data_IF_584653063380
#
_entry.id   IF_584653063380
#
_cell.length_a   1.000
_cell.length_b   1.000
_cell.length_c   1.000
_cell.angle_alpha   90.00
_cell.angle_beta   90.00
_cell.angle_gamma   90.00
#
_symmetry.space_group_name_H-M   'P 1'
#
loop_
_entity.id
_entity.type
_entity.pdbx_description
1 polymer ?
2 non-polymer ?
3 non-polymer ?
4 water ?
#
# COMPACT_ATOMS: atom_id res chain seq x y z
N UNK A 8 1.27 26.43 2.63
CA UNK A 8 2.20 25.52 3.28
C UNK A 8 3.49 25.44 2.44
N UNK A 9 4.64 25.81 3.03
CA UNK A 9 5.93 25.78 2.35
C UNK A 9 6.30 24.42 1.77
N UNK A 10 5.93 23.32 2.44
CA UNK A 10 6.22 21.97 1.94
C UNK A 10 5.46 21.71 0.62
N UNK A 11 4.27 22.27 0.50
CA UNK A 11 3.49 22.14 -0.71
C UNK A 11 4.09 22.98 -1.83
N UNK A 12 4.54 24.18 -1.48
CA UNK A 12 5.18 25.05 -2.45
C UNK A 12 6.46 24.40 -2.97
N UNK A 13 7.20 23.74 -2.08
CA UNK A 13 8.39 23.01 -2.47
C UNK A 13 8.04 21.84 -3.39
N UNK A 14 7.00 21.11 -3.06
CA UNK A 14 6.53 20.03 -3.93
C UNK A 14 6.27 20.56 -5.34
N UNK A 15 5.60 21.70 -5.45
CA UNK A 15 5.27 22.25 -6.76
C UNK A 15 6.55 22.67 -7.51
N UNK A 16 7.49 23.29 -6.80
CA UNK A 16 8.75 23.68 -7.42
C UNK A 16 9.49 22.43 -7.93
N UNK A 17 9.45 21.35 -7.16
CA UNK A 17 10.25 20.18 -7.55
C UNK A 17 9.54 19.24 -8.49
N UNK A 18 8.21 19.27 -8.51
CA UNK A 18 7.51 18.16 -9.13
C UNK A 18 6.32 18.55 -10.02
N UNK A 19 6.12 19.84 -10.26
CA UNK A 19 5.00 20.26 -11.09
C UNK A 19 5.44 21.14 -12.24
N UNK A 20 5.04 20.75 -13.44
CA UNK A 20 5.22 21.56 -14.62
C UNK A 20 4.02 21.31 -15.51
N UNK A 21 3.08 22.28 -15.54
CA UNK A 21 1.79 22.10 -16.20
C UNK A 21 1.87 21.71 -17.67
N UNK A 22 2.64 22.47 -18.43
CA UNK A 22 2.71 22.33 -19.87
C UNK A 22 4.16 22.32 -20.28
N UNK A 23 4.78 21.14 -20.27
CA UNK A 23 6.22 21.00 -20.51
C UNK A 23 6.57 21.35 -21.94
N UNK A 24 7.68 22.05 -22.13
CA UNK A 24 8.08 22.43 -23.46
C UNK A 24 8.72 21.26 -24.17
N UNK A 25 9.05 20.23 -23.39
CA UNK A 25 9.68 19.05 -23.94
C UNK A 25 9.57 17.91 -22.95
N UNK A 26 10.04 16.73 -23.34
CA UNK A 26 9.97 15.55 -22.48
C UNK A 26 11.28 14.80 -22.59
N UNK A 27 12.31 15.51 -23.01
CA UNK A 27 13.57 14.88 -23.40
C UNK A 27 14.71 15.34 -22.51
N UNK A 28 15.94 14.91 -22.82
CA UNK A 28 17.08 15.23 -21.97
C UNK A 28 17.30 16.72 -21.89
N UNK A 29 17.01 17.42 -22.99
CA UNK A 29 17.15 18.87 -23.06
C UNK A 29 16.22 19.53 -22.03
N UNK A 30 14.98 19.09 -22.02
CA UNK A 30 14.00 19.55 -21.02
C UNK A 30 14.47 19.30 -19.60
N UNK A 31 14.92 18.10 -19.32
CA UNK A 31 15.38 17.75 -17.97
C UNK A 31 16.51 18.64 -17.50
N UNK A 32 17.55 18.78 -18.33
CA UNK A 32 18.71 19.55 -17.94
C UNK A 32 18.40 21.02 -17.69
N UNK A 33 17.46 21.56 -18.46
CA UNK A 33 16.94 22.90 -18.24
C UNK A 33 16.10 23.00 -16.96
N UNK A 34 15.13 22.11 -16.82
CA UNK A 34 14.24 22.14 -15.66
C UNK A 34 14.96 21.88 -14.33
N UNK A 35 15.92 20.95 -14.32
CA UNK A 35 16.65 20.67 -13.09
C UNK A 35 17.44 21.90 -12.62
N UNK A 36 18.01 22.63 -13.57
CA UNK A 36 18.67 23.88 -13.21
C UNK A 36 17.68 24.98 -12.82
N UNK A 37 16.60 25.16 -13.57
CA UNK A 37 15.69 26.28 -13.31
C UNK A 37 14.93 26.13 -11.99
N UNK A 38 14.74 24.89 -11.55
CA UNK A 38 14.01 24.62 -10.31
C UNK A 38 14.92 24.44 -9.09
N UNK A 39 16.20 24.73 -9.26
CA UNK A 39 17.16 24.72 -8.17
C UNK A 39 17.64 23.36 -7.70
N UNK A 40 17.73 22.39 -8.61
CA UNK A 40 18.00 21.01 -8.25
C UNK A 40 19.35 20.52 -8.78
N UNK A 41 20.28 21.46 -8.98
CA UNK A 41 21.59 21.10 -9.52
C UNK A 41 22.75 21.55 -8.64
N UNK A 42 22.48 21.86 -7.37
CA UNK A 42 23.51 22.30 -6.44
C UNK A 42 23.54 21.50 -5.14
N UNK A 43 24.01 20.25 -5.17
CA UNK A 43 24.57 19.48 -6.27
C UNK A 43 23.48 18.80 -7.10
N UNK A 44 23.86 18.11 -8.17
CA UNK A 44 22.90 17.38 -9.01
C UNK A 44 22.03 16.40 -8.22
N UNK A 45 20.73 16.68 -8.16
CA UNK A 45 19.77 15.73 -7.61
C UNK A 45 19.72 14.49 -8.52
N UNK A 46 19.78 13.31 -7.91
CA UNK A 46 19.96 12.11 -8.71
C UNK A 46 18.72 11.72 -9.52
N UNK A 47 17.53 11.86 -8.93
CA UNK A 47 16.31 11.41 -9.61
C UNK A 47 15.18 12.37 -9.25
N UNK A 48 14.47 12.87 -10.24
CA UNK A 48 13.39 13.80 -9.96
C UNK A 48 12.31 13.78 -11.04
N UNK A 49 11.06 13.61 -10.63
CA UNK A 49 9.96 13.50 -11.59
C UNK A 49 9.10 14.75 -11.63
N UNK A 50 8.80 15.21 -12.84
CA UNK A 50 7.86 16.31 -13.00
C UNK A 50 6.53 15.76 -13.43
N UNK A 51 5.47 16.22 -12.77
CA UNK A 51 4.11 15.85 -13.14
C UNK A 51 3.53 16.96 -13.99
N UNK A 52 2.82 16.58 -15.06
CA UNK A 52 2.25 17.56 -15.96
C UNK A 52 0.72 17.57 -15.84
N UNK A 53 0.11 18.56 -16.48
CA UNK A 53 -1.33 18.66 -16.50
C UNK A 53 -1.81 19.60 -15.44
N UNK A 54 -3.01 19.33 -14.93
CA UNK A 54 -3.72 20.24 -14.04
C UNK A 54 -3.33 20.10 -12.59
N UNK A 55 -2.97 21.23 -11.99
CA UNK A 55 -2.58 21.35 -10.59
C UNK A 55 -3.62 20.78 -9.61
N UNK A 56 -4.89 21.08 -9.85
CA UNK A 56 -5.97 20.63 -8.99
C UNK A 56 -6.12 19.13 -8.88
N UNK A 57 -5.88 18.43 -9.99
CA UNK A 57 -6.01 16.98 -10.03
C UNK A 57 -4.92 16.31 -9.22
N UNK A 58 -3.78 16.99 -9.12
CA UNK A 58 -2.68 16.48 -8.30
C UNK A 58 -2.98 16.66 -6.82
N UNK A 59 -3.41 17.86 -6.44
CA UNK A 59 -3.87 18.11 -5.09
C UNK A 59 -4.93 17.09 -4.69
N UNK A 60 -5.87 16.84 -5.60
CA UNK A 60 -6.97 15.91 -5.35
C UNK A 60 -6.56 14.49 -4.96
N UNK A 61 -5.29 14.14 -5.17
CA UNK A 61 -4.82 12.81 -4.82
C UNK A 61 -4.85 12.63 -3.30
N UNK A 62 -4.69 13.73 -2.59
CA UNK A 62 -4.77 13.72 -1.13
C UNK A 62 -6.19 13.33 -0.67
N UNK A 63 -7.18 13.68 -1.47
CA UNK A 63 -8.56 13.33 -1.20
C UNK A 63 -9.23 12.52 -2.28
N UNK A 64 -10.07 13.18 -3.07
CA UNK A 64 -10.96 12.53 -4.05
C UNK A 64 -10.24 11.66 -5.11
N UNK A 65 -9.23 12.22 -5.78
CA UNK A 65 -8.56 11.48 -6.85
C UNK A 65 -7.46 10.55 -6.34
N UNK A 66 -7.58 10.10 -5.10
CA UNK A 66 -6.55 9.26 -4.53
C UNK A 66 -7.06 8.12 -3.67
N UNK A 67 -6.16 7.22 -3.29
CA UNK A 67 -6.47 6.09 -2.42
C UNK A 67 -5.28 5.79 -1.54
N UNK A 68 -5.52 5.20 -0.35
CA UNK A 68 -4.41 4.83 0.53
C UNK A 68 -3.42 3.88 -0.14
N UNK A 69 -2.17 3.99 0.29
CA UNK A 69 -1.07 3.22 -0.25
C UNK A 69 -0.03 3.17 0.84
N UNK A 70 0.12 2.01 1.47
CA UNK A 70 0.98 1.88 2.64
C UNK A 70 2.38 2.31 2.30
N UNK A 71 3.13 2.89 3.26
CA UNK A 71 2.69 3.06 4.64
C UNK A 71 1.67 4.19 4.80
N UNK A 72 2.14 5.43 4.76
CA UNK A 72 1.21 6.54 4.84
C UNK A 72 1.05 7.26 3.50
N UNK A 73 1.46 6.60 2.43
CA UNK A 73 1.48 7.22 1.11
C UNK A 73 0.11 7.14 0.43
N UNK A 74 -0.03 7.82 -0.71
CA UNK A 74 -1.28 7.78 -1.46
C UNK A 74 -1.02 7.63 -2.95
N UNK A 75 -1.84 6.83 -3.61
CA UNK A 75 -1.69 6.58 -5.04
C UNK A 75 -2.86 7.23 -5.79
N UNK A 76 -2.58 7.77 -6.97
CA UNK A 76 -3.61 8.46 -7.74
C UNK A 76 -4.60 7.47 -8.30
N UNK A 77 -5.83 7.93 -8.46
CA UNK A 77 -6.92 7.16 -9.05
C UNK A 77 -6.92 7.25 -10.57
N UNK A 78 -6.16 8.21 -11.07
CA UNK A 78 -6.04 8.46 -12.50
C UNK A 78 -4.55 8.51 -12.86
N UNK A 79 -4.24 8.24 -14.13
CA UNK A 79 -2.84 8.32 -14.57
C UNK A 79 -2.48 9.76 -14.93
N UNK A 80 -1.20 10.11 -14.84
CA UNK A 80 -0.66 11.43 -15.20
C UNK A 80 0.45 11.32 -16.24
N UNK A 81 0.53 12.29 -17.14
CA UNK A 81 1.76 12.47 -17.91
C UNK A 81 2.86 12.95 -16.97
N UNK A 82 4.01 12.29 -17.02
CA UNK A 82 5.14 12.69 -16.19
C UNK A 82 6.43 12.64 -16.98
N UNK A 83 7.45 13.29 -16.45
CA UNK A 83 8.80 13.18 -17.02
C UNK A 83 9.76 12.95 -15.86
N UNK A 84 10.43 11.81 -15.88
CA UNK A 84 11.42 11.51 -14.85
C UNK A 84 12.81 11.84 -15.34
N UNK A 85 13.51 12.67 -14.60
CA UNK A 85 14.87 13.05 -14.91
C UNK A 85 15.84 12.27 -14.06
N UNK A 86 16.79 11.60 -14.71
CA UNK A 86 17.76 10.76 -14.02
C UNK A 86 19.17 11.23 -14.35
N UNK A 87 19.94 11.52 -13.31
CA UNK A 87 21.31 11.99 -13.46
C UNK A 87 22.16 10.99 -14.23
N UNK A 88 22.99 11.48 -15.15
CA UNK A 88 23.97 10.63 -15.83
C UNK A 88 25.31 11.35 -15.87
N UNK A 89 26.34 10.63 -16.27
CA UNK A 89 27.66 11.22 -16.39
C UNK A 89 28.63 10.60 -15.41
N UNK A 90 29.10 11.41 -14.47
CA UNK A 90 30.00 10.94 -13.44
C UNK A 90 29.58 11.55 -12.12
N UNK A 91 30.54 12.15 -11.43
CA UNK A 91 30.28 12.78 -10.14
C UNK A 91 29.27 13.92 -10.29
N UNK A 92 28.45 14.15 -9.25
CA UNK A 92 27.29 15.05 -9.32
C UNK A 92 27.54 16.54 -9.08
N UNK A 93 28.56 17.11 -9.73
CA UNK A 93 28.73 18.56 -9.68
C UNK A 93 28.31 19.13 -11.02
N UNK A 94 27.73 20.34 -11.02
CA UNK A 94 27.41 21.04 -12.28
C UNK A 94 28.59 21.07 -13.26
N UNK A 95 28.31 21.09 -14.57
CA UNK A 95 26.97 21.08 -15.18
C UNK A 95 26.31 19.70 -15.10
N UNK A 96 25.06 19.69 -14.66
CA UNK A 96 24.35 18.43 -14.43
C UNK A 96 23.70 17.88 -15.70
N UNK A 97 24.08 16.66 -16.06
CA UNK A 97 23.54 15.95 -17.21
C UNK A 97 22.43 14.97 -16.80
N UNK A 98 21.35 14.92 -17.59
CA UNK A 98 20.21 14.06 -17.29
C UNK A 98 19.72 13.30 -18.53
N UNK A 99 19.21 12.10 -18.31
CA UNK A 99 18.40 11.41 -19.29
C UNK A 99 16.93 11.48 -18.87
N UNK A 100 16.04 11.55 -19.84
CA UNK A 100 14.61 11.70 -19.51
C UNK A 100 13.84 10.43 -19.80
N UNK A 101 12.88 10.11 -18.94
CA UNK A 101 11.92 9.05 -19.22
C UNK A 101 10.48 9.60 -19.12
N UNK A 102 9.84 9.76 -20.27
CA UNK A 102 8.46 10.22 -20.32
C UNK A 102 7.55 9.06 -19.97
N UNK A 103 6.55 9.32 -19.13
CA UNK A 103 5.65 8.26 -18.71
C UNK A 103 4.20 8.71 -18.61
N UNK A 104 3.31 7.74 -18.49
CA UNK A 104 1.88 7.97 -18.34
C UNK A 104 1.36 6.90 -17.40
N UNK A 105 1.24 7.24 -16.13
CA UNK A 105 0.92 6.22 -15.14
C UNK A 105 0.39 6.85 -13.88
N UNK A 106 -0.08 6.00 -12.97
CA UNK A 106 -0.51 6.50 -11.68
C UNK A 106 0.72 6.84 -10.88
N UNK A 107 0.60 7.85 -10.02
CA UNK A 107 1.74 8.28 -9.21
C UNK A 107 1.42 8.12 -7.74
N UNK A 108 2.47 8.03 -6.94
CA UNK A 108 2.33 7.91 -5.52
C UNK A 108 2.95 9.12 -4.82
N UNK A 109 2.20 9.74 -3.91
CA UNK A 109 2.72 10.88 -3.18
C UNK A 109 2.45 10.73 -1.69
N UNK A 110 3.07 11.60 -0.89
CA UNK A 110 2.74 11.75 0.52
C UNK A 110 2.00 13.06 0.72
N UNK A 111 0.94 13.05 1.52
CA UNK A 111 0.15 14.26 1.75
C UNK A 111 0.20 14.73 3.21
N UNK A 112 0.04 16.04 3.40
CA UNK A 112 -0.16 16.63 4.73
C UNK A 112 -1.16 17.77 4.63
N UNK A 113 -2.18 17.71 5.48
CA UNK A 113 -3.24 18.71 5.51
C UNK A 113 -3.99 18.82 4.20
N UNK A 114 -4.07 17.70 3.46
CA UNK A 114 -4.73 17.69 2.18
C UNK A 114 -3.89 18.30 1.07
N UNK A 115 -2.60 18.46 1.32
CA UNK A 115 -1.67 18.96 0.29
C UNK A 115 -0.52 17.99 0.05
N UNK A 116 -0.12 17.83 -1.22
CA UNK A 116 1.04 17.02 -1.55
C UNK A 116 2.34 17.64 -1.02
N UNK A 117 3.17 16.84 -0.39
CA UNK A 117 4.42 17.37 0.13
C UNK A 117 5.60 16.54 -0.36
N UNK A 118 5.32 15.43 -1.02
CA UNK A 118 6.37 14.47 -1.33
C UNK A 118 6.03 13.58 -2.52
N UNK A 119 7.00 13.40 -3.42
CA UNK A 119 6.79 12.51 -4.57
C UNK A 119 7.62 11.24 -4.42
N UNK A 120 6.96 10.09 -4.51
CA UNK A 120 7.67 8.81 -4.39
C UNK A 120 8.31 8.36 -5.70
N UNK A 121 9.63 8.33 -5.74
CA UNK A 121 10.35 8.01 -6.97
C UNK A 121 10.64 6.52 -7.19
N UNK A 122 9.90 5.64 -6.54
CA UNK A 122 10.24 4.20 -6.56
C UNK A 122 9.86 3.42 -7.83
N UNK A 123 9.34 4.08 -8.86
CA UNK A 123 8.87 3.36 -10.02
C UNK A 123 10.00 3.00 -10.99
N UNK B 8 -23.48 -13.30 1.41
CA UNK B 8 -23.64 -12.74 2.75
C UNK B 8 -22.52 -11.71 2.95
N UNK B 9 -22.88 -10.47 3.29
CA UNK B 9 -21.84 -9.46 3.57
C UNK B 9 -20.85 -9.92 4.65
N UNK B 10 -21.31 -10.79 5.55
CA UNK B 10 -20.42 -11.30 6.59
C UNK B 10 -19.35 -12.24 6.04
N UNK B 11 -19.69 -12.97 4.98
CA UNK B 11 -18.71 -13.84 4.35
C UNK B 11 -17.71 -12.99 3.55
N UNK B 12 -18.21 -11.94 2.92
CA UNK B 12 -17.35 -11.02 2.20
C UNK B 12 -16.33 -10.39 3.16
N UNK B 13 -16.81 -10.02 4.34
CA UNK B 13 -15.94 -9.44 5.37
C UNK B 13 -14.95 -10.47 5.89
N UNK B 14 -15.41 -11.72 6.04
CA UNK B 14 -14.54 -12.82 6.47
C UNK B 14 -13.36 -12.93 5.52
N UNK B 15 -13.63 -12.90 4.22
CA UNK B 15 -12.58 -13.00 3.22
C UNK B 15 -11.62 -11.81 3.28
N UNK B 16 -12.16 -10.61 3.44
CA UNK B 16 -11.32 -9.42 3.51
C UNK B 16 -10.40 -9.44 4.72
N UNK B 17 -10.91 -9.96 5.83
CA UNK B 17 -10.18 -9.94 7.09
C UNK B 17 -9.30 -11.17 7.33
N UNK B 18 -9.66 -12.29 6.70
CA UNK B 18 -9.06 -13.55 7.10
C UNK B 18 -8.62 -14.47 5.96
N UNK B 19 -8.57 -13.97 4.74
CA UNK B 19 -8.16 -14.80 3.61
C UNK B 19 -7.12 -14.13 2.75
N UNK B 20 -5.97 -14.79 2.60
CA UNK B 20 -4.97 -14.35 1.66
C UNK B 20 -4.39 -15.58 1.00
N UNK B 21 -4.84 -15.82 -0.23
CA UNK B 21 -4.30 -16.92 -0.99
C UNK B 21 -2.93 -16.48 -1.47
N UNK B 22 -1.95 -17.35 -1.33
CA UNK B 22 -0.62 -17.05 -1.83
C UNK B 22 -0.04 -15.76 -1.21
N UNK B 23 0.23 -15.79 0.10
CA UNK B 23 0.78 -14.61 0.76
C UNK B 23 2.20 -14.28 0.28
N UNK B 24 2.47 -13.00 0.08
CA UNK B 24 3.80 -12.53 -0.29
C UNK B 24 4.85 -12.86 0.77
N UNK B 25 4.44 -12.78 2.04
CA UNK B 25 5.34 -13.12 3.12
C UNK B 25 4.57 -13.72 4.29
N UNK B 26 5.28 -13.98 5.38
CA UNK B 26 4.67 -14.52 6.59
C UNK B 26 5.25 -13.84 7.84
N UNK B 27 5.84 -12.65 7.68
CA UNK B 27 6.55 -11.98 8.77
C UNK B 27 5.88 -10.68 9.21
N UNK B 28 6.53 -9.96 10.11
CA UNK B 28 6.03 -8.68 10.59
C UNK B 28 5.68 -7.70 9.47
N UNK B 29 6.54 -7.60 8.46
CA UNK B 29 6.31 -6.63 7.39
C UNK B 29 5.09 -7.01 6.54
N UNK B 30 4.91 -8.32 6.36
CA UNK B 30 3.73 -8.86 5.71
C UNK B 30 2.46 -8.46 6.46
N UNK B 31 2.48 -8.64 7.77
CA UNK B 31 1.31 -8.28 8.58
C UNK B 31 1.02 -6.80 8.52
N UNK B 32 2.06 -5.98 8.61
CA UNK B 32 1.85 -4.55 8.62
C UNK B 32 1.24 -4.10 7.30
N UNK B 33 1.72 -4.68 6.20
CA UNK B 33 1.19 -4.36 4.89
C UNK B 33 -0.28 -4.85 4.74
N UNK B 34 -0.53 -6.10 5.11
CA UNK B 34 -1.88 -6.67 4.93
C UNK B 34 -2.91 -5.95 5.78
N UNK B 35 -2.57 -5.68 7.04
CA UNK B 35 -3.51 -5.03 7.96
C UNK B 35 -3.91 -3.66 7.42
N UNK B 36 -2.97 -2.95 6.81
CA UNK B 36 -3.28 -1.68 6.12
C UNK B 36 -4.20 -1.91 4.92
N UNK B 37 -3.78 -2.80 4.03
CA UNK B 37 -4.50 -3.07 2.77
C UNK B 37 -5.95 -3.49 3.01
N UNK B 38 -6.18 -4.29 4.04
CA UNK B 38 -7.50 -4.85 4.29
C UNK B 38 -8.33 -3.94 5.19
N UNK B 39 -7.84 -2.71 5.38
CA UNK B 39 -8.57 -1.68 6.11
C UNK B 39 -8.75 -1.95 7.58
N UNK B 40 -7.76 -2.59 8.20
CA UNK B 40 -7.83 -2.99 9.61
C UNK B 40 -6.90 -2.18 10.52
N UNK B 41 -6.60 -0.93 10.15
CA UNK B 41 -5.67 -0.13 10.93
C UNK B 41 -6.23 1.24 11.36
N UNK B 42 -7.54 1.39 11.26
CA UNK B 42 -8.20 2.63 11.65
C UNK B 42 -9.33 2.37 12.65
N UNK B 43 -8.98 2.06 13.92
CA UNK B 43 -7.64 1.97 14.51
C UNK B 43 -7.03 0.58 14.38
N UNK B 44 -5.80 0.40 14.86
CA UNK B 44 -5.09 -0.89 14.79
C UNK B 44 -5.89 -2.05 15.38
N UNK B 45 -6.27 -3.02 14.55
CA UNK B 45 -6.90 -4.22 15.08
C UNK B 45 -5.87 -5.00 15.89
N UNK B 46 -6.25 -5.46 17.08
CA UNK B 46 -5.28 -6.03 18.00
C UNK B 46 -4.73 -7.37 17.52
N UNK B 47 -5.63 -8.26 17.09
CA UNK B 47 -5.23 -9.61 16.67
C UNK B 47 -6.00 -9.99 15.42
N UNK B 48 -5.31 -10.50 14.40
CA UNK B 48 -6.01 -10.90 13.19
C UNK B 48 -5.25 -12.00 12.46
N UNK B 49 -5.94 -13.08 12.11
CA UNK B 49 -5.31 -14.20 11.42
C UNK B 49 -5.75 -14.25 9.96
N UNK B 50 -4.76 -14.43 9.07
CA UNK B 50 -5.02 -14.68 7.67
C UNK B 50 -4.82 -16.16 7.36
N UNK B 51 -5.82 -16.75 6.70
CA UNK B 51 -5.74 -18.15 6.27
C UNK B 51 -5.23 -18.18 4.85
N UNK B 52 -4.31 -19.09 4.57
CA UNK B 52 -3.76 -19.20 3.23
C UNK B 52 -4.27 -20.45 2.53
N UNK B 53 -4.12 -20.48 1.21
CA UNK B 53 -4.51 -21.64 0.44
C UNK B 53 -5.75 -21.42 -0.39
N UNK B 54 -6.43 -22.51 -0.66
CA UNK B 54 -7.59 -22.54 -1.54
C UNK B 54 -8.85 -22.03 -0.83
N UNK B 55 -9.54 -21.07 -1.46
CA UNK B 55 -10.73 -20.47 -0.86
C UNK B 55 -11.83 -21.50 -0.67
N UNK B 56 -11.94 -22.41 -1.63
CA UNK B 56 -12.95 -23.45 -1.58
C UNK B 56 -12.82 -24.31 -0.34
N UNK B 57 -11.59 -24.68 0.00
CA UNK B 57 -11.31 -25.54 1.15
C UNK B 57 -11.75 -24.93 2.47
N UNK B 58 -11.72 -23.60 2.53
CA UNK B 58 -12.12 -22.85 3.72
C UNK B 58 -13.64 -22.85 3.85
N UNK B 59 -14.32 -22.52 2.76
CA UNK B 59 -15.79 -22.54 2.74
C UNK B 59 -16.28 -23.93 3.16
N UNK B 60 -15.58 -24.94 2.66
CA UNK B 60 -15.90 -26.34 2.90
C UNK B 60 -15.81 -26.76 4.35
N UNK B 61 -15.20 -25.92 5.18
CA UNK B 61 -15.17 -26.17 6.61
C UNK B 61 -16.60 -26.15 7.16
N UNK B 62 -17.49 -25.39 6.52
CA UNK B 62 -18.88 -25.34 6.96
C UNK B 62 -19.62 -26.63 6.62
N UNK B 63 -19.00 -27.46 5.78
CA UNK B 63 -19.60 -28.71 5.38
C UNK B 63 -18.69 -29.93 5.50
N UNK B 64 -18.31 -30.50 4.35
CA UNK B 64 -17.54 -31.74 4.32
C UNK B 64 -16.14 -31.62 4.95
N UNK B 65 -15.49 -30.47 4.81
CA UNK B 65 -14.16 -30.28 5.39
C UNK B 65 -14.20 -29.80 6.84
N UNK B 66 -15.29 -30.08 7.54
CA UNK B 66 -15.41 -29.59 8.89
C UNK B 66 -16.20 -30.50 9.79
N UNK B 67 -16.09 -30.25 11.10
CA UNK B 67 -16.87 -30.97 12.09
C UNK B 67 -17.39 -29.98 13.12
N UNK B 68 -18.53 -30.30 13.74
CA UNK B 68 -19.07 -29.47 14.83
C UNK B 68 -18.03 -29.23 15.93
N UNK B 69 -18.02 -28.04 16.51
CA UNK B 69 -17.07 -27.72 17.57
C UNK B 69 -17.65 -26.71 18.53
N UNK B 70 -17.50 -26.98 19.82
CA UNK B 70 -17.97 -26.09 20.86
C UNK B 70 -19.39 -25.57 20.69
N UNK B 71 -19.56 -24.28 20.99
CA UNK B 71 -20.85 -23.62 20.90
C UNK B 71 -21.07 -22.91 19.57
N UNK B 72 -21.75 -23.59 18.64
CA UNK B 72 -22.13 -23.04 17.33
C UNK B 72 -20.98 -22.90 16.33
N UNK B 73 -19.84 -23.54 16.61
CA UNK B 73 -18.66 -23.38 15.76
C UNK B 73 -18.38 -24.62 14.93
N UNK B 74 -17.40 -24.52 14.04
CA UNK B 74 -16.90 -25.68 13.31
C UNK B 74 -15.38 -25.67 13.19
N UNK B 75 -14.80 -26.86 13.09
CA UNK B 75 -13.35 -27.00 13.07
C UNK B 75 -12.92 -27.70 11.79
N UNK B 76 -11.83 -27.24 11.21
CA UNK B 76 -11.41 -27.81 9.94
C UNK B 76 -11.00 -29.26 10.18
N UNK B 77 -11.27 -30.08 9.17
CA UNK B 77 -10.87 -31.46 9.20
C UNK B 77 -9.42 -31.54 8.74
N UNK B 78 -8.90 -30.43 8.23
CA UNK B 78 -7.53 -30.39 7.73
C UNK B 78 -6.79 -29.17 8.26
N UNK B 79 -5.45 -29.25 8.31
CA UNK B 79 -4.68 -28.07 8.74
C UNK B 79 -4.54 -27.06 7.60
N UNK B 80 -4.38 -25.79 7.97
CA UNK B 80 -4.14 -24.73 6.99
C UNK B 80 -2.86 -24.00 7.34
N UNK B 81 -2.19 -23.47 6.33
CA UNK B 81 -1.16 -22.46 6.55
C UNK B 81 -1.87 -21.16 6.94
N UNK B 82 -1.40 -20.53 8.01
CA UNK B 82 -2.00 -19.28 8.48
C UNK B 82 -0.92 -18.30 8.93
N UNK B 83 -1.30 -17.04 9.06
CA UNK B 83 -0.41 -16.06 9.64
C UNK B 83 -1.22 -15.20 10.61
N UNK B 84 -0.86 -15.23 11.88
CA UNK B 84 -1.53 -14.42 12.86
C UNK B 84 -0.74 -13.15 13.14
N UNK B 85 -1.42 -12.02 12.98
CA UNK B 85 -0.83 -10.69 13.18
C UNK B 85 -1.30 -10.14 14.51
N UNK B 86 -0.36 -9.72 15.35
CA UNK B 86 -0.74 -9.20 16.65
C UNK B 86 -0.10 -7.83 16.83
N UNK B 87 -0.91 -6.86 17.21
CA UNK B 87 -0.46 -5.50 17.44
C UNK B 87 0.68 -5.46 18.44
N UNK B 88 1.65 -4.57 18.21
CA UNK B 88 2.78 -4.40 19.15
C UNK B 88 3.10 -2.94 19.38
N UNK B 89 3.90 -2.69 20.41
CA UNK B 89 4.41 -1.37 20.69
C UNK B 89 3.63 -0.66 21.79
N UNK B 90 3.02 0.47 21.45
CA UNK B 90 2.26 1.22 22.43
C UNK B 90 0.81 1.29 22.05
N UNK B 91 0.26 2.49 22.10
CA UNK B 91 -1.15 2.72 21.81
C UNK B 91 -1.41 2.46 20.32
N UNK B 92 -2.64 2.06 19.97
CA UNK B 92 -3.02 1.65 18.61
C UNK B 92 -3.15 2.79 17.62
N UNK B 93 -2.14 3.66 17.58
CA UNK B 93 -2.07 4.76 16.63
C UNK B 93 -1.29 4.35 15.37
N UNK B 94 -1.85 4.61 14.18
CA UNK B 94 -1.03 4.38 12.98
C UNK B 94 0.19 5.31 12.97
N UNK B 95 1.34 4.83 12.48
CA UNK B 95 1.57 3.57 11.78
C UNK B 95 1.55 2.36 12.71
N UNK B 96 0.63 1.43 12.43
CA UNK B 96 0.42 0.28 13.28
C UNK B 96 1.54 -0.75 13.12
N UNK B 97 2.17 -1.08 14.24
CA UNK B 97 3.20 -2.12 14.25
C UNK B 97 2.60 -3.46 14.63
N UNK B 98 3.03 -4.52 13.95
CA UNK B 98 2.59 -5.88 14.23
C UNK B 98 3.77 -6.85 14.33
N UNK B 99 3.55 -7.93 15.06
CA UNK B 99 4.44 -9.10 14.97
C UNK B 99 3.62 -10.24 14.38
N UNK B 100 4.31 -11.17 13.74
CA UNK B 100 3.67 -12.24 12.98
C UNK B 100 3.92 -13.58 13.63
N UNK B 101 2.92 -14.47 13.59
CA UNK B 101 3.14 -15.84 14.01
C UNK B 101 2.64 -16.73 12.90
N UNK B 102 3.57 -17.34 12.18
CA UNK B 102 3.18 -18.24 11.10
C UNK B 102 2.81 -19.56 11.71
N UNK B 103 1.74 -20.16 11.20
CA UNK B 103 1.28 -21.41 11.74
C UNK B 103 0.84 -22.38 10.65
N UNK B 104 0.67 -23.62 11.07
CA UNK B 104 0.11 -24.71 10.24
C UNK B 104 -0.74 -25.57 11.16
N UNK B 105 -2.05 -25.36 11.19
CA UNK B 105 -2.90 -26.05 12.14
C UNK B 105 -4.36 -26.02 11.70
N UNK B 106 -5.20 -26.73 12.44
CA UNK B 106 -6.63 -26.72 12.17
C UNK B 106 -7.20 -25.40 12.68
N UNK B 107 -8.26 -24.92 12.04
CA UNK B 107 -8.82 -23.64 12.40
C UNK B 107 -10.27 -23.79 12.82
N UNK B 108 -10.74 -22.84 13.61
CA UNK B 108 -12.11 -22.85 14.07
C UNK B 108 -12.85 -21.63 13.53
N UNK B 109 -13.98 -21.86 12.90
CA UNK B 109 -14.78 -20.76 12.37
C UNK B 109 -16.26 -20.88 12.78
N UNK B 110 -17.03 -19.84 12.48
CA UNK B 110 -18.48 -19.95 12.60
C UNK B 110 -19.09 -19.78 11.22
N UNK B 111 -20.11 -20.58 10.93
CA UNK B 111 -20.73 -20.57 9.60
C UNK B 111 -22.18 -20.15 9.69
N UNK B 112 -22.68 -19.57 8.62
CA UNK B 112 -24.11 -19.34 8.45
C UNK B 112 -24.46 -19.63 7.01
N UNK B 113 -25.38 -20.57 6.81
CA UNK B 113 -25.85 -20.95 5.49
C UNK B 113 -24.73 -21.45 4.60
N UNK B 114 -23.89 -22.31 5.15
CA UNK B 114 -22.78 -22.87 4.40
C UNK B 114 -21.61 -21.92 4.21
N UNK B 115 -21.65 -20.74 4.84
CA UNK B 115 -20.61 -19.74 4.64
C UNK B 115 -19.91 -19.32 5.94
N UNK B 116 -18.57 -19.21 5.90
CA UNK B 116 -17.81 -18.70 7.05
C UNK B 116 -18.15 -17.26 7.34
N UNK B 117 -18.34 -16.91 8.60
CA UNK B 117 -18.71 -15.53 8.92
C UNK B 117 -17.92 -15.00 10.10
N UNK B 118 -17.10 -15.86 10.71
CA UNK B 118 -16.34 -15.50 11.90
C UNK B 118 -15.11 -16.39 11.98
N UNK B 119 -13.97 -15.80 12.33
CA UNK B 119 -12.77 -16.60 12.61
C UNK B 119 -12.51 -16.54 14.10
N UNK B 120 -12.30 -17.69 14.73
CA UNK B 120 -12.01 -17.72 16.17
C UNK B 120 -10.53 -17.55 16.46
N UNK B 121 -10.17 -16.51 17.20
CA UNK B 121 -8.77 -16.22 17.45
C UNK B 121 -8.22 -16.78 18.76
N UNK B 122 -8.92 -17.75 19.38
CA UNK B 122 -8.59 -18.20 20.75
C UNK B 122 -7.35 -19.10 20.86
N UNK B 123 -6.92 -19.66 19.74
CA UNK B 123 -5.70 -20.48 19.65
C UNK B 123 -4.47 -19.81 20.30
N UNK B 124 -3.53 -20.64 20.76
CA UNK B 124 -2.26 -20.23 21.39
C UNK B 124 -1.70 -18.87 20.94
X LIG C 1 24.43 10.25 -10.81
X LIG D 1 25.43 8.51 -12.84
X LIG D 1 24.28 8.35 -12.38
X LIG D 1 26.14 9.51 -12.60
X LIG D 1 25.97 7.45 -13.75
X LIG E 1 10.94 14.57 -0.56
X LIG E 1 11.03 14.17 -1.74
X LIG E 1 10.01 14.23 0.22
X LIG E 1 11.99 15.51 -0.05
X LIG F 1 -1.87 -3.39 21.06
X LIG G 1 0.66 -3.96 22.48
X LIG G 1 -0.04 -4.96 22.23
X LIG G 1 0.46 -2.83 21.97
X LIG G 1 1.80 -4.13 23.42
X LIG H 1 -16.34 -11.61 13.66
X LIG H 1 -15.68 -12.26 14.50
X LIG H 1 -17.47 -11.95 13.27
X LIG H 1 -15.73 -10.34 13.11
#
# INVERSE_FOLDING_TARGET
GSHMAQDDPRYTKFLTQHYDAKPKGRDARYCESMMRRRGLTSPCKEVNTFIHGNKGSIKAICGANGSPYGENLRISQSPFQITTCKHTGGSPRPPCRYRASAGFRHVVIACENGLPVHFDESFISL
GSHMAQDDPRYTKFLTQHYDAKPKGRDARYCESMMRRRGLTSPCKEVNTFIHGNKGSIKAICGANGSPYGENLRISQSPFQITTCKHTGGSPRPPCRYRASAGFRHVVIACENGLPVHFDESFISL
ZN ZN
ACY C O OXT CH3
ACY C O OXT CH3
ZN ZN
ACY C O OXT CH3
ACY C O OXT CH3
#
